data_IF_697284972528
#
_entry.id   IF_697284972528
#
_cell.length_a   1.000
_cell.length_b   1.000
_cell.length_c   1.000
_cell.angle_alpha   90.00
_cell.angle_beta   90.00
_cell.angle_gamma   90.00
#
_symmetry.space_group_name_H-M   'P 1'
#
loop_
_entity.id
_entity.type
_entity.pdbx_description
1 polymer ?
#
# COMPACT_ATOMS: atom_id res chain seq x y z
N UNK A 1 16.59 -40.47 -15.47
CA UNK A 1 17.26 -39.68 -14.73
C UNK A 1 17.89 -38.59 -15.15
N UNK A 2 16.41 -37.96 -15.74
CA UNK A 2 17.00 -36.40 -16.41
C UNK A 2 16.44 -35.02 -15.82
N UNK A 3 15.35 -35.44 -15.45
CA UNK A 3 14.09 -34.62 -14.49
C UNK A 3 14.70 -33.99 -13.55
N UNK A 4 15.53 -34.62 -13.06
CA UNK A 4 15.74 -33.82 -11.05
C UNK A 4 16.92 -32.79 -11.76
N UNK A 5 17.31 -32.63 -12.38
CA UNK A 5 18.41 -31.45 -12.19
C UNK A 5 17.42 -30.11 -12.45
N UNK A 6 16.73 -30.23 -13.48
CA UNK A 6 15.88 -28.98 -14.23
C UNK A 6 15.49 -28.08 -13.40
N UNK A 7 14.86 -29.04 -12.22
CA UNK A 7 14.22 -28.15 -11.13
C UNK A 7 15.17 -27.77 -10.02
N UNK A 8 16.20 -28.85 -10.04
CA UNK A 8 17.81 -28.02 -8.65
C UNK A 8 18.32 -26.77 -9.32
N UNK A 9 18.50 -26.58 -10.82
CA UNK A 9 18.66 -25.57 -10.97
C UNK A 9 17.71 -24.32 -11.10
N UNK A 10 16.46 -24.15 -11.34
CA UNK A 10 15.56 -23.12 -10.81
C UNK A 10 15.36 -22.65 -9.58
N UNK A 11 15.59 -23.88 -8.21
CA UNK A 11 15.39 -23.51 -6.76
C UNK A 11 17.05 -22.66 -6.71
N UNK A 12 17.77 -22.65 -7.41
CA UNK A 12 19.82 -22.77 -7.27
C UNK A 12 19.68 -20.91 -7.91
N UNK A 13 18.79 -20.84 -8.76
CA UNK A 13 18.72 -19.28 -9.05
C UNK A 13 17.90 -17.94 -8.70
N UNK A 14 16.82 -18.86 -7.79
CA UNK A 14 15.86 -18.03 -6.91
C UNK A 14 16.58 -17.51 -5.37
N UNK A 15 17.65 -18.41 -5.26
CA UNK A 15 18.60 -18.30 -3.90
C UNK A 15 19.62 -17.30 -4.30
N UNK A 16 20.03 -17.07 -5.47
CA UNK A 16 21.18 -15.90 -5.42
C UNK A 16 20.83 -14.40 -5.05
N UNK A 17 19.77 -14.44 -5.10
CA UNK A 17 19.41 -12.81 -4.42
C UNK A 17 18.66 -12.20 -3.31
N UNK A 18 18.24 -13.39 -2.96
CA UNK A 18 17.26 -13.00 -1.89
C UNK A 18 17.46 -12.58 -0.45
N UNK A 19 18.59 -12.46 -0.33
CA UNK A 19 19.54 -11.58 0.85
C UNK A 19 19.08 -10.06 1.01
N UNK A 20 18.10 -9.44 0.73
CA UNK A 20 17.54 -8.39 0.71
C UNK A 20 16.99 -7.86 1.67
N UNK A 21 17.76 -7.61 3.28
CA UNK A 21 17.18 -6.90 4.44
C UNK A 21 15.39 -6.76 4.44
N UNK A 22 15.39 -7.95 4.53
CA UNK A 22 13.47 -7.65 4.65
C UNK A 22 12.71 -6.82 5.73
N UNK A 23 13.78 -6.89 6.42
CA UNK A 23 12.62 -5.46 7.44
C UNK A 23 12.99 -4.27 7.07
N UNK A 24 13.52 -3.80 6.02
CA UNK A 24 13.56 -1.71 6.01
C UNK A 24 12.36 -2.03 5.19
N UNK A 25 11.52 -2.86 4.58
CA UNK A 25 10.55 -2.32 4.00
C UNK A 25 9.24 -2.36 4.22
N UNK A 26 9.19 -2.60 5.28
CA UNK A 26 7.51 -3.05 5.68
C UNK A 26 7.26 -1.53 6.49
N UNK A 27 5.74 -1.76 6.32
CA UNK A 27 5.08 -0.63 7.70
C UNK A 27 4.18 -1.38 8.23
N UNK A 28 4.20 -1.46 9.51
CA UNK A 28 2.77 -2.32 10.25
C UNK A 28 2.07 -1.62 10.61
N UNK A 29 0.60 -2.19 10.49
CA UNK A 29 -0.67 -1.01 10.08
C UNK A 29 -1.50 -1.65 11.90
N UNK A 30 -0.72 -2.03 12.83
CA UNK A 30 -1.19 -2.72 13.68
C UNK A 30 -0.74 -1.88 15.07
N UNK A 31 -1.81 -1.83 15.89
CA UNK A 31 -1.42 -0.94 17.51
C UNK A 31 -0.40 -1.91 18.01
N UNK A 32 0.90 -1.43 18.25
CA UNK A 32 1.51 -2.22 19.60
C UNK A 32 1.00 -2.74 20.60
N UNK A 33 1.20 -3.80 21.22
CA UNK A 33 0.49 -3.79 22.81
C UNK A 33 0.73 -2.65 23.52
N UNK A 34 -0.55 -2.48 24.15
CA UNK A 34 -0.47 -1.08 25.66
C UNK A 34 -0.05 -0.02 25.04
N UNK A 35 -0.61 0.13 23.48
CA UNK A 35 -0.62 1.71 22.89
C UNK A 35 -1.86 2.38 23.26
N UNK A 36 -2.86 1.22 23.16
CA UNK A 36 -4.27 2.50 22.95
C UNK A 36 -4.47 2.67 24.46
N UNK A 37 -3.85 1.97 25.71
CA UNK A 37 -3.76 2.32 27.06
C UNK A 37 -3.63 3.75 27.15
N UNK A 38 -2.60 4.01 26.52
CA UNK A 38 -2.13 5.56 26.60
C UNK A 38 -3.44 6.64 25.88
N UNK A 39 -4.28 5.86 25.67
CA UNK A 39 -5.79 7.01 24.99
C UNK A 39 -6.89 6.81 25.86
N UNK A 40 -6.60 7.26 27.48
CA UNK A 40 -7.72 7.31 28.10
C UNK A 40 -8.60 8.32 27.87
N UNK A 41 -10.33 8.69 27.40
CA UNK A 41 -10.77 9.17 27.38
C UNK A 41 -12.51 8.86 27.92
N UNK A 42 -13.19 10.34 27.67
CA UNK A 42 -14.42 9.92 28.31
C UNK A 42 -15.19 10.38 26.47
N UNK A 43 -14.40 10.29 25.78
CA UNK A 43 -15.20 10.91 24.40
C UNK A 43 -15.07 9.13 23.93
N UNK A 44 -15.80 8.06 24.33
CA UNK A 44 -15.57 7.00 24.34
C UNK A 44 -16.05 6.29 22.31
N UNK A 45 -17.29 7.13 21.92
CA UNK A 45 -17.65 6.54 20.57
C UNK A 45 -16.62 7.64 19.54
N UNK A 46 -16.25 8.38 19.48
CA UNK A 46 -14.67 8.87 19.10
C UNK A 46 -13.61 8.11 19.22
N UNK A 47 -13.04 7.45 20.23
CA UNK A 47 -12.31 6.42 20.47
C UNK A 47 -12.37 5.50 19.94
N UNK A 48 -13.63 4.88 20.22
CA UNK A 48 -13.80 3.81 18.99
C UNK A 48 -13.51 3.69 18.02
N UNK A 49 -14.36 5.30 17.50
CA UNK A 49 -14.33 5.18 15.69
C UNK A 49 -12.51 5.50 15.07
N UNK A 50 -11.89 6.18 16.17
CA UNK A 50 -10.07 6.21 15.67
C UNK A 50 -9.35 5.00 15.94
N UNK A 51 -9.84 4.04 17.04
CA UNK A 51 -8.94 2.67 17.02
C UNK A 51 -9.57 2.09 15.83
N UNK A 52 -10.24 2.28 14.97
CA UNK A 52 -10.92 1.84 13.95
C UNK A 52 -10.70 1.86 12.77
N UNK A 53 -10.44 3.00 12.61
CA UNK A 53 -10.21 4.10 11.53
C UNK A 53 -8.28 3.81 11.23
N UNK A 54 -7.66 3.98 12.25
CA UNK A 54 -6.26 3.88 12.10
C UNK A 54 -5.86 2.73 11.15
N UNK A 55 -6.15 1.72 11.74
CA UNK A 55 -5.64 0.58 10.46
C UNK A 55 -5.97 0.56 9.18
N UNK A 56 -7.60 1.27 9.06
CA UNK A 56 -8.18 1.26 7.78
C UNK A 56 -6.75 2.48 6.93
N UNK A 57 -6.67 3.86 7.78
CA UNK A 57 -5.92 4.59 6.89
C UNK A 57 -4.08 4.37 6.69
N UNK A 58 -4.03 3.44 7.75
CA UNK A 58 -2.55 3.19 7.70
C UNK A 58 -2.24 1.76 6.10
N UNK A 59 -3.30 0.85 6.24
CA UNK A 59 -3.24 -0.27 5.14
C UNK A 59 -3.74 0.52 3.85
N UNK A 60 -4.47 1.55 3.31
CA UNK A 60 -4.69 1.96 2.64
C UNK A 60 -4.22 3.55 2.03
N UNK A 61 -3.21 3.69 2.93
CA UNK A 61 -2.21 4.78 2.64
C UNK A 61 -1.81 4.58 1.35
N UNK A 62 -1.31 3.59 0.38
CA UNK A 62 -1.10 3.51 -0.95
C UNK A 62 -2.06 4.31 -2.33
N UNK A 63 -2.96 4.26 -1.76
CA UNK A 63 -4.46 5.24 -2.71
C UNK A 63 -3.77 4.47 -4.42
N UNK A 64 -3.68 3.28 -4.00
CA UNK A 64 -2.82 2.98 -5.55
C UNK A 64 -4.62 2.24 -6.15
N UNK A 65 -5.43 1.98 -6.01
CA UNK A 65 -6.74 1.36 -6.33
C UNK A 65 -7.76 2.00 -6.29
N UNK A 66 -8.85 2.14 -7.20
CA UNK A 66 -10.13 3.02 -6.36
C UNK A 66 -11.24 2.13 -5.19
N UNK A 67 -10.76 1.14 -5.12
CA UNK A 67 -11.80 1.08 -3.51
C UNK A 67 -10.41 0.92 -2.39
N UNK A 68 -9.30 1.06 -2.67
CA UNK A 68 -8.34 1.81 -1.36
C UNK A 68 -8.85 3.41 -1.23
N UNK A 69 -9.40 4.04 -2.45
CA UNK A 69 -9.55 5.39 -2.30
C UNK A 69 -10.72 5.54 -1.69
N UNK A 70 -11.55 4.88 -1.62
CA UNK A 70 -12.95 4.46 -1.41
C UNK A 70 -13.11 4.47 -0.05
N UNK A 71 -12.39 3.12 0.64
CA UNK A 71 -11.99 2.91 2.23
C UNK A 71 -11.59 4.03 2.90
N UNK A 72 -10.55 4.24 2.60
CA UNK A 72 -9.86 5.48 2.88
C UNK A 72 -10.46 6.97 3.02
N UNK A 73 -11.34 7.09 2.07
CA UNK A 73 -12.68 8.34 2.22
C UNK A 73 -13.31 7.83 3.14
N UNK A 74 -13.78 6.78 3.02
CA UNK A 74 -15.11 6.68 3.85
C UNK A 74 -14.68 6.50 5.51
N UNK A 75 -13.62 6.34 5.14
CA UNK A 75 -13.08 6.33 7.35
C UNK A 75 -12.59 7.37 7.76
N UNK A 76 -11.67 8.37 6.90
CA UNK A 76 -11.57 9.52 7.21
C UNK A 76 -12.44 10.47 7.79
N UNK A 77 -13.32 10.67 6.39
CA UNK A 77 -14.55 11.56 6.24
C UNK A 77 -15.32 11.16 7.52
N UNK A 78 -15.88 9.92 7.98
CA UNK A 78 -16.71 9.66 8.80
C UNK A 78 -15.72 9.88 10.12
N UNK A 79 -14.95 9.88 10.39
CA UNK A 79 -13.63 10.11 11.08
C UNK A 79 -14.12 11.76 11.82
N UNK A 80 -13.31 12.36 10.68
CA UNK A 80 -13.27 14.13 10.33
C UNK A 80 -14.59 14.55 11.11
N UNK A 81 -16.04 14.36 10.56
CA UNK A 81 -17.09 14.66 10.69
C UNK A 81 -17.77 14.15 12.54
N UNK A 82 -17.27 13.15 12.70
CA UNK A 82 -17.53 12.70 14.27
C UNK A 82 -16.61 13.62 15.17
N UNK A 83 -15.35 13.83 14.29
CA UNK A 83 -14.67 14.45 15.14
C UNK A 83 -14.41 16.32 15.62
N UNK A 84 -14.88 16.58 14.23
CA UNK A 84 -15.41 18.23 14.54
C UNK A 84 -16.84 18.21 15.22
N UNK A 85 -17.49 17.34 15.10
CA UNK A 85 -18.62 17.71 16.01
C UNK A 85 -18.48 17.32 17.43
N UNK A 86 -17.45 16.71 17.60
CA UNK A 86 -17.25 16.00 18.91
C UNK A 86 -16.59 17.40 19.43
N UNK A 87 -15.22 18.05 18.97
CA UNK A 87 -14.81 19.39 19.21
C UNK A 87 -15.52 20.19 19.64
N UNK A 88 -16.43 20.51 18.56
CA UNK A 88 -17.63 21.81 18.72
C UNK A 88 -18.26 21.19 19.86
N UNK A 89 -19.04 20.20 20.47
CA UNK A 89 -19.64 20.06 21.02
C UNK A 89 -19.27 20.51 22.47
N UNK A 90 -17.59 20.16 23.13
CA UNK A 90 -16.91 20.48 23.90
C UNK A 90 -16.68 21.98 23.86
N UNK A 91 -16.03 23.21 23.10
CA UNK A 91 -16.00 24.03 22.82
C UNK A 91 -16.74 24.91 21.71
N UNK A 92 -17.96 24.98 22.51
CA UNK A 92 -19.33 25.76 21.69
C UNK A 92 -18.64 27.42 21.12
N UNK A 93 -19.08 27.77 19.82
CA UNK A 93 -18.80 28.71 19.15
C UNK A 93 -19.21 29.53 19.93
N UNK A 94 -19.99 30.00 21.37
CA UNK A 94 -20.53 31.40 21.57
C UNK A 94 -19.49 31.53 23.18
N UNK A 95 -18.98 30.42 23.32
CA UNK A 95 -17.54 30.64 24.49
C UNK A 95 -16.41 30.33 23.99
N UNK A 96 -15.92 30.29 22.76
CA UNK A 96 -14.97 29.74 22.10
C UNK A 96 -14.77 30.54 20.96
N UNK A 97 -14.89 31.58 20.57
CA UNK A 97 -15.13 31.91 18.86
C UNK A 97 -13.40 31.61 18.15
N UNK A 98 -14.66 31.24 17.14
CA UNK A 98 -13.33 30.58 15.83
C UNK A 98 -13.32 29.50 15.93
N UNK A 99 -13.81 28.75 16.43
CA UNK A 99 -13.88 26.51 16.77
C UNK A 99 -14.34 26.13 15.61
N UNK A 100 -15.37 26.64 15.18
CA UNK A 100 -16.43 26.34 14.04
C UNK A 100 -15.43 26.46 13.04
N UNK A 101 -14.84 28.01 12.44
CA UNK A 101 -14.25 27.87 11.65
C UNK A 101 -12.55 27.31 11.32
N UNK A 102 -12.25 27.41 12.21
CA UNK A 102 -10.68 26.00 12.55
C UNK A 102 -11.30 24.64 12.37
N UNK A 103 -12.19 24.26 12.86
CA UNK A 103 -12.47 22.52 12.92
C UNK A 103 -13.01 22.39 11.70
N UNK A 104 -14.03 23.43 10.54
CA UNK A 104 -14.30 23.20 9.26
C UNK A 104 -12.73 23.20 8.32
N UNK A 105 -11.80 23.68 8.64
CA UNK A 105 -10.73 24.07 7.92
C UNK A 105 -10.18 22.70 8.50
N UNK A 106 -9.99 22.20 9.55
CA UNK A 106 -9.00 21.10 9.39
C UNK A 106 -9.76 19.88 8.91
N UNK A 107 -11.17 19.77 9.19
CA UNK A 107 -11.89 18.76 8.14
C UNK A 107 -11.18 18.74 6.88
N UNK A 108 -11.80 19.78 6.42
CA UNK A 108 -10.89 20.46 4.87
C UNK A 108 -9.99 19.72 4.41
N UNK A 109 -8.88 20.35 5.50
CA UNK A 109 -7.76 19.89 5.47
C UNK A 109 -7.27 17.88 5.39
N UNK A 110 -8.05 17.63 6.12
CA UNK A 110 -8.19 16.04 6.23
C UNK A 110 -9.09 15.35 4.79
N UNK A 111 -10.10 16.43 4.39
CA UNK A 111 -10.86 16.09 3.44
C UNK A 111 -9.93 16.12 1.57
N UNK A 112 -8.68 16.92 1.79
CA UNK A 112 -7.94 17.54 1.02
C UNK A 112 -6.93 15.89 0.93
N UNK A 113 -6.59 15.06 1.47
CA UNK A 113 -5.51 14.15 1.28
C UNK A 113 -4.96 13.38 -0.08
N UNK A 114 -5.90 13.72 -0.61
CA UNK A 114 -4.96 13.22 -2.05
C UNK A 114 -3.89 14.39 -2.87
N UNK A 115 -3.69 15.91 -2.25
CA UNK A 115 -3.12 16.75 -2.55
C UNK A 115 -1.76 17.22 -1.80
N UNK A 116 -1.76 16.89 -0.26
CA UNK A 116 -0.57 17.08 0.46
C UNK A 116 -1.00 15.70 1.38
N UNK A 117 0.50 15.29 2.26
CA UNK A 117 0.79 14.71 3.22
C UNK A 117 -0.33 15.73 4.50
N UNK A 118 -0.50 17.16 3.91
CA UNK A 118 -1.44 17.63 5.56
C UNK A 118 -2.32 17.27 6.79
N UNK A 119 -2.79 16.22 5.54
CA UNK A 119 -4.32 15.26 6.42
C UNK A 119 -3.62 14.73 7.69
N UNK A 120 -1.93 14.49 7.54
CA UNK A 120 -1.75 13.82 9.08
C UNK A 120 -1.41 14.64 10.27
N UNK A 121 -1.54 15.97 10.38
CA UNK A 121 -1.22 16.68 11.09
C UNK A 121 -2.19 17.12 11.71
N UNK A 122 -2.55 16.68 13.19
CA UNK A 122 -3.75 16.70 13.82
C UNK A 122 -4.09 18.15 14.42
N UNK A 123 -5.44 18.80 14.63
CA UNK A 123 -5.45 19.82 15.41
C UNK A 123 -4.55 19.66 16.48
N UNK A 124 -3.94 20.18 17.64
CA UNK A 124 -3.56 20.97 18.70
C UNK A 124 -4.08 21.82 19.92
N UNK A 125 -4.85 21.37 20.96
CA UNK A 125 -4.96 22.46 21.57
C UNK A 125 -3.35 22.36 23.18
N UNK A 126 -2.73 23.70 23.10
CA UNK A 126 -1.50 23.33 23.36
C UNK A 126 -2.09 24.65 25.01
N UNK A 127 -2.01 24.07 26.05
CA UNK A 127 -1.73 25.34 26.99
C UNK A 127 -0.82 26.21 26.48
N UNK A 128 -1.01 27.04 26.90
CA UNK A 128 0.05 28.46 27.33
C UNK A 128 0.09 29.30 28.56
N UNK A 129 1.02 30.44 28.78
CA UNK A 129 1.55 30.89 30.22
C UNK A 129 0.33 31.22 30.51
N UNK A 130 0.20 31.50 32.06
CA UNK A 130 -0.97 32.17 32.45
C UNK A 130 -0.54 33.78 32.52
N UNK A 131 -1.20 34.44 31.72
CA UNK A 131 -1.62 36.14 32.32
C UNK A 131 -2.24 36.21 32.91
N UNK A 132 -1.87 37.36 33.51
CA UNK A 132 -2.37 37.85 34.83
C UNK A 132 -3.95 38.97 33.63
N UNK A 133 -4.99 39.37 34.33
CA UNK A 133 -6.17 40.59 33.94
C UNK A 133 -5.65 41.48 35.18
N UNK A 134 -6.10 42.37 34.17
CA UNK A 134 -6.18 44.10 35.06
C UNK A 134 -6.40 43.66 36.82
N UNK A 135 -7.09 42.80 36.85
CA UNK A 135 -7.33 42.61 38.46
C UNK A 135 -6.14 41.73 39.28
N UNK A 136 -5.74 41.13 38.91
CA UNK A 136 -4.29 40.58 38.86
C UNK A 136 -4.91 39.07 39.36
N UNK A 137 -5.61 38.46 39.00
CA UNK A 137 -6.10 37.40 38.76
C UNK A 137 -5.78 36.43 37.39
N UNK A 138 -5.01 35.19 37.96
CA UNK A 138 -4.71 34.15 36.79
C UNK A 138 -5.31 33.54 35.58
N UNK A 139 -5.28 33.95 34.39
CA UNK A 139 -5.91 33.54 33.31
C UNK A 139 -4.91 32.75 32.36
N UNK A 140 -5.61 31.48 32.27
CA UNK A 140 -4.93 30.63 31.02
C UNK A 140 -5.12 31.16 29.83
N UNK A 141 -3.87 30.49 28.95
CA UNK A 141 -4.09 30.89 27.69
C UNK A 141 -4.34 29.24 27.06
N UNK A 142 -5.16 29.28 25.99
CA UNK A 142 -5.19 27.99 24.95
C UNK A 142 -5.23 28.71 23.65
N UNK A 143 -3.94 27.81 23.07
CA UNK A 143 -3.74 27.49 21.71
C UNK A 143 -4.48 26.74 20.81
N UNK A 144 -4.98 26.95 19.97
CA UNK A 144 -5.50 26.00 18.99
C UNK A 144 -4.61 26.17 17.82
N UNK A 145 -4.25 25.08 17.22
CA UNK A 145 -3.13 24.82 16.61
C UNK A 145 -3.47 23.95 15.09
N UNK A 146 -3.11 24.52 13.94
CA UNK A 146 -3.50 23.46 12.86
C UNK A 146 -2.33 23.51 11.72
N UNK A 147 -1.39 22.56 11.81
CA UNK A 147 -0.15 23.03 11.37
C UNK A 147 -0.58 21.85 9.93
N UNK A 148 -0.03 22.73 8.65
CA UNK A 148 0.83 23.64 8.73
C UNK A 148 0.24 25.29 8.70
N UNK A 149 -0.95 25.54 8.47
CA UNK A 149 -1.33 26.38 8.44
C UNK A 149 -1.72 27.37 9.57
N UNK A 150 -0.99 28.00 10.15
CA UNK A 150 -0.78 28.23 11.58
C UNK A 150 -1.00 29.87 11.49
N UNK A 151 -1.68 30.50 10.00
CA UNK A 151 -2.22 31.88 9.95
C UNK A 151 -3.74 32.04 10.65
N UNK A 152 -4.38 30.52 10.71
CA UNK A 152 -5.52 30.52 11.44
C UNK A 152 -5.61 30.07 13.12
N UNK A 153 -4.66 29.81 13.36
CA UNK A 153 -4.49 29.60 14.92
C UNK A 153 -5.06 30.67 16.05
N UNK A 154 -5.86 29.95 16.92
CA UNK A 154 -6.61 30.60 17.63
C UNK A 154 -6.23 30.61 18.96
N UNK A 155 -6.35 31.79 19.20
CA UNK A 155 -6.08 31.95 20.81
C UNK A 155 -7.28 32.16 22.19
N UNK A 156 -7.36 31.49 22.63
CA UNK A 156 -8.69 31.74 24.12
C UNK A 156 -8.03 31.95 25.05
N UNK A 157 -8.99 32.70 26.04
CA UNK A 157 -8.42 32.96 27.07
C UNK A 157 -9.28 32.41 28.19
N UNK A 158 -8.65 31.78 29.19
CA UNK A 158 -9.55 30.98 30.13
C UNK A 158 -10.54 31.25 30.98
N UNK A 159 -11.35 32.37 31.00
CA UNK A 159 -12.09 32.86 32.17
C UNK A 159 -13.23 31.56 32.89
N UNK A 160 -13.53 32.49 34.30
CA UNK A 160 -14.62 31.69 35.03
C UNK A 160 -15.59 30.99 34.02
N UNK A 161 -16.55 31.47 32.92
CA UNK A 161 -17.31 31.34 32.08
C UNK A 161 -16.94 30.06 31.60
N UNK A 162 -15.85 30.09 30.62
CA UNK A 162 -15.08 29.15 29.67
C UNK A 162 -14.96 27.73 30.11
N UNK A 163 -14.37 27.99 31.74
CA UNK A 163 -13.48 26.44 32.76
C UNK A 163 -15.34 25.98 32.78
N UNK A 164 -16.40 26.66 33.49
CA UNK A 164 -17.79 26.36 33.22
C UNK A 164 -18.56 25.49 32.40
N UNK A 165 -18.12 25.94 31.42
CA UNK A 165 -18.83 25.31 29.90
C UNK A 165 -17.72 24.30 29.93
N UNK A 166 -16.45 24.20 29.68
CA UNK A 166 -15.98 22.90 29.73
C UNK A 166 -16.23 22.24 30.86
N UNK A 167 -16.69 22.24 32.25
CA UNK A 167 -17.35 21.20 33.08
C UNK A 167 -18.69 21.16 32.64
N UNK A 168 -19.28 21.55 32.16
CA UNK A 168 -20.91 21.32 31.70
C UNK A 168 -20.67 20.06 30.61
N UNK A 169 -19.85 20.45 29.37
CA UNK A 169 -19.48 19.80 28.19
C UNK A 169 -18.55 18.67 28.24
N UNK A 170 -17.57 18.05 28.96
CA UNK A 170 -16.70 17.66 29.23
C UNK A 170 -16.78 16.87 30.46
N UNK A 171 -17.99 16.13 30.85
CA UNK A 171 -18.15 15.67 32.27
C UNK A 171 -16.98 16.32 33.53
N UNK A 172 -16.90 17.22 33.87
CA UNK A 172 -16.88 17.87 34.72
C UNK A 172 -15.05 18.37 34.60
N UNK A 173 -14.85 18.00 33.92
CA UNK A 173 -13.19 18.87 33.22
C UNK A 173 -13.00 20.00 33.21
N UNK A 174 -11.97 20.86 33.80
CA UNK A 174 -10.73 22.21 33.25
C UNK A 174 -11.38 22.18 31.68
N UNK A 175 -11.14 23.08 30.82
CA UNK A 175 -10.92 23.20 29.75
C UNK A 175 -9.42 22.51 29.17
N UNK A 176 -8.37 22.30 29.64
CA UNK A 176 -7.26 21.93 29.40
C UNK A 176 -7.75 20.22 29.83
N UNK A 177 -7.73 19.71 30.74
CA UNK A 177 -8.29 17.99 30.92
C UNK A 177 -9.28 18.13 29.61
N UNK A 178 -10.45 18.68 29.43
CA UNK A 178 -11.11 18.40 28.50
C UNK A 178 -10.51 18.12 27.12
N UNK A 179 -9.47 19.25 26.81
CA UNK A 179 -8.87 19.37 25.90
C UNK A 179 -7.45 18.10 25.42
N UNK A 180 -7.40 17.51 26.88
CA UNK A 180 -5.99 16.22 26.72
C UNK A 180 -6.84 15.35 26.80
N UNK A 181 -8.37 15.23 27.00
CA UNK A 181 -9.24 14.02 27.04
C UNK A 181 -9.72 14.08 25.65
N UNK A 182 -9.94 15.01 24.60
CA UNK A 182 -10.08 15.28 23.10
C UNK A 182 -8.92 14.55 22.07
N UNK A 183 -7.84 14.76 22.92
CA UNK A 183 -6.59 14.61 22.04
C UNK A 183 -6.48 13.20 22.10
N UNK A 184 -6.48 12.68 23.11
CA UNK A 184 -6.78 11.23 23.57
C UNK A 184 -7.80 10.29 22.46
N UNK A 185 -8.72 11.01 22.18
CA UNK A 185 -9.76 10.31 21.69
C UNK A 185 -9.69 10.15 20.25
N UNK A 186 -9.17 11.22 19.50
CA UNK A 186 -8.59 11.20 17.94
C UNK A 186 -7.33 10.79 17.74
N UNK A 187 -6.58 11.09 18.44
CA UNK A 187 -4.78 10.81 17.96
C UNK A 187 -5.22 9.09 17.73
N UNK A 188 -5.59 7.99 18.06
CA UNK A 188 -5.60 6.85 17.82
C UNK A 188 -5.81 6.72 16.44
N UNK A 189 -6.50 7.61 15.43
CA UNK A 189 -6.27 7.62 13.64
C UNK A 189 -5.78 7.49 13.26
N UNK A 190 -4.30 8.68 13.49
CA UNK A 190 -3.26 8.98 12.76
C UNK A 190 -2.18 8.13 14.06
N UNK A 191 -2.63 7.55 14.79
CA UNK A 191 -1.01 6.79 15.53
C UNK A 191 -0.35 6.43 14.33
N UNK A 192 -0.67 5.16 13.60
CA UNK A 192 0.17 4.40 13.00
C UNK A 192 0.27 4.86 11.86
N UNK A 193 -0.36 5.40 11.30
CA UNK A 193 -0.21 6.31 10.35
C UNK A 193 1.45 7.30 10.20
N UNK A 194 0.97 7.82 11.53
CA UNK A 194 2.20 8.65 11.55
C UNK A 194 3.35 8.09 12.44
N UNK A 195 3.57 7.21 12.68
CA UNK A 195 4.73 6.20 12.93
C UNK A 195 5.32 5.66 11.87
N UNK A 196 4.32 5.33 10.50
CA UNK A 196 5.03 5.31 9.33
C UNK A 196 5.73 6.38 8.69
N UNK A 197 5.01 7.37 8.39
CA UNK A 197 5.32 8.54 8.08
C UNK A 197 6.89 9.50 9.24
N UNK A 198 6.80 9.31 10.20
CA UNK A 198 7.44 9.52 11.35
C UNK A 198 8.89 9.25 11.45
N UNK A 199 8.63 8.06 11.58
CA UNK A 199 9.97 6.84 11.84
C UNK A 199 10.61 7.04 10.62
N UNK A 200 10.20 6.78 9.29
CA UNK A 200 10.60 6.20 8.12
C UNK A 200 10.95 7.81 7.05
N UNK A 201 11.03 8.78 7.71
CA UNK A 201 10.29 9.93 6.45
C UNK A 201 9.64 10.33 5.42
N UNK A 202 8.30 9.53 5.52
CA UNK A 202 7.58 9.68 4.56
C UNK A 202 8.19 9.00 2.92
N UNK A 203 9.04 8.60 2.88
CA UNK A 203 10.33 8.38 1.47
C UNK A 203 9.55 7.03 1.66
N UNK A 204 9.76 6.12 2.58
CA UNK A 204 9.59 4.78 2.43
C UNK A 204 7.87 4.33 2.17
N UNK A 205 6.75 5.48 2.58
CA UNK A 205 5.56 5.70 1.96
C UNK A 205 5.14 5.76 0.39
N UNK A 206 5.70 6.35 0.28
CA UNK A 206 6.30 7.26 -1.28
C UNK A 206 7.37 6.08 -2.38
N UNK A 207 8.01 5.39 -1.81
CA UNK A 207 8.48 4.63 -2.79
C UNK A 207 7.58 3.22 -2.69
N UNK A 208 6.73 2.81 -1.47
CA UNK A 208 6.16 2.05 -1.81
C UNK A 208 4.90 2.17 -2.50
N UNK A 209 4.55 3.29 -2.79
CA UNK A 209 3.49 4.08 -3.66
C UNK A 209 3.66 4.00 -5.16
N UNK A 210 5.25 4.61 -5.32
CA UNK A 210 5.93 3.99 -6.41
C UNK A 210 5.98 3.25 -7.27
N UNK A 211 6.78 2.19 -6.11
CA UNK A 211 6.95 0.63 -6.54
C UNK A 211 5.78 -0.02 -7.07
N UNK A 212 4.94 0.52 -6.75
CA UNK A 212 3.59 -0.75 -6.88
C UNK A 212 2.87 0.23 -8.05
N UNK A 213 2.77 0.94 -7.93
CA UNK A 213 2.76 1.92 -9.57
C UNK A 213 3.43 1.46 -10.64
N UNK A 214 5.01 1.32 -10.44
CA UNK A 214 5.84 1.06 -11.49
C UNK A 214 5.48 -0.87 -11.90
N UNK A 215 5.11 -1.25 -10.49
CA UNK A 215 4.86 -2.82 -10.84
C UNK A 215 4.05 -3.03 -11.94
N UNK A 216 2.34 -2.23 -11.38
CA UNK A 216 1.00 -2.32 -12.52
C UNK A 216 1.75 -2.17 -13.54
N UNK A 217 2.83 -0.96 -13.74
CA UNK A 217 2.90 -0.23 -15.37
C UNK A 217 3.93 -1.83 -16.18
N UNK A 218 4.65 -2.03 -15.70
CA UNK A 218 5.97 -2.52 -16.26
C UNK A 218 5.86 -4.13 -16.07
N UNK A 219 5.70 -5.02 -14.72
CA UNK A 219 5.96 -5.73 -14.54
C UNK A 219 4.97 -6.66 -16.08
N UNK A 220 5.62 -8.10 -16.17
CA UNK A 220 4.55 -8.98 -16.67
C UNK A 220 3.01 -9.64 -15.98
N UNK A 221 1.95 -9.83 -16.77
CA UNK A 221 0.77 -9.97 -16.53
C UNK A 221 0.48 -11.37 -15.75
N UNK A 222 0.10 -11.41 -14.16
CA UNK A 222 0.04 -12.50 -13.66
C UNK A 222 -1.32 -13.04 -13.15
N UNK A 223 -1.76 -14.70 -13.50
CA UNK A 223 -3.36 -15.04 -13.33
C UNK A 223 -2.94 -15.49 -12.10
N UNK A 224 -3.87 -15.89 -11.62
CA UNK A 224 -4.16 -16.21 -9.98
C UNK A 224 -3.63 -17.46 -9.97
N UNK A 225 -2.98 -18.59 -10.65
CA UNK A 225 -2.27 -19.44 -9.83
C UNK A 225 -0.34 -19.04 -10.07
N UNK A 226 -0.31 -17.89 -10.94
CA UNK A 226 0.89 -17.07 -10.99
C UNK A 226 1.40 -16.38 -9.40
N UNK A 227 -0.05 -15.92 -9.17
CA UNK A 227 -0.17 -14.68 -7.98
C UNK A 227 0.32 -15.67 -7.19
N UNK A 228 -0.67 -16.91 -6.43
CA UNK A 228 -0.55 -17.53 -5.59
C UNK A 228 1.00 -18.25 -5.84
N UNK A 229 1.81 -18.91 -6.85
CA UNK A 229 2.86 -19.38 -6.52
C UNK A 229 3.62 -18.47 -6.11
N UNK A 230 4.03 -17.08 -6.43
CA UNK A 230 4.82 -16.11 -5.98
C UNK A 230 4.96 -15.52 -4.51
N UNK A 231 3.25 -15.43 -3.92
CA UNK A 231 3.03 -15.24 -2.51
C UNK A 231 3.35 -16.80 -1.62
N UNK A 232 3.09 -17.66 -2.40
CA UNK A 232 3.67 -18.94 -1.79
C UNK A 232 4.92 -18.90 -1.68
N UNK A 233 5.96 -18.70 -2.24
CA UNK A 233 7.34 -19.09 -2.43
C UNK A 233 7.45 -17.87 -1.72
N UNK A 234 7.24 -16.79 -1.34
CA UNK A 234 7.15 -15.62 -0.71
C UNK A 234 6.69 -15.27 0.43
N UNK A 235 6.22 -16.23 1.16
CA UNK A 235 5.39 -16.38 2.16
C UNK A 235 5.59 -15.56 3.43
N UNK A 236 7.20 -15.10 3.67
CA UNK A 236 8.21 -14.23 4.78
C UNK A 236 7.93 -13.17 4.38
N UNK A 237 7.72 -12.76 3.06
CA UNK A 237 7.62 -11.57 2.52
C UNK A 237 6.25 -10.98 2.59
N UNK A 238 5.10 -11.70 2.34
CA UNK A 238 3.75 -11.40 2.67
C UNK A 238 3.43 -12.09 3.69
N UNK A 239 4.06 -12.15 5.20
CA UNK A 239 2.87 -13.10 6.09
C UNK A 239 2.68 -12.36 7.09
N UNK A 240 1.15 -11.09 6.38
CA UNK A 240 0.22 -10.67 7.66
C UNK A 240 -0.42 -9.44 7.24
N UNK A 241 0.32 -8.18 8.22
CA UNK A 241 -1.04 -6.85 7.85
C UNK A 241 0.25 -5.64 7.99
N UNK A 242 0.92 -6.40 8.04
CA UNK A 242 2.45 -4.82 6.78
C UNK A 242 2.03 -4.63 5.53
N UNK A 243 2.24 -3.15 5.74
CA UNK A 243 2.14 -2.54 4.44
C UNK A 243 3.24 -2.82 3.91
N UNK A 244 3.53 -3.83 2.57
CA UNK A 244 4.67 -4.05 1.99
C UNK A 244 4.48 -3.72 0.38
N UNK A 245 6.05 -3.77 -0.51
CA UNK A 245 5.69 -3.30 -1.46
C UNK A 245 5.58 -4.71 -2.99
N UNK A 246 5.89 -4.49 -3.99
CA UNK A 246 5.44 -5.20 -4.67
C UNK A 246 6.51 -6.46 -4.70
N UNK A 247 6.56 -7.58 -5.08
CA UNK A 247 7.09 -9.00 -4.73
C UNK A 247 8.70 -8.76 -5.39
N UNK A 248 9.73 -8.77 -5.10
CA UNK A 248 11.11 -8.73 -5.59
C UNK A 248 11.10 -9.28 -6.72
N UNK A 249 10.16 -10.25 -7.55
CA UNK A 249 10.19 -11.27 -8.15
C UNK A 249 8.60 -12.15 -8.78
N UNK A 250 8.63 -12.53 -9.69
CA UNK A 250 7.22 -13.13 -9.75
C UNK A 250 7.55 -14.46 -10.73
N UNK A 251 6.29 -15.45 -9.92
CA UNK A 251 6.36 -16.31 -10.50
C UNK A 251 5.68 -16.81 -11.64
N UNK A 252 5.93 -17.75 -12.15
CA UNK A 252 4.96 -18.22 -13.21
C UNK A 252 4.59 -19.89 -13.51
N UNK A 253 3.58 -20.36 -13.39
CA UNK A 253 3.50 -21.30 -13.69
C UNK A 253 2.10 -21.83 -14.96
N UNK A 254 2.60 -22.92 -15.21
CA UNK A 254 1.17 -23.43 -16.60
C UNK A 254 0.54 -22.21 -17.45
N UNK A 255 1.76 -21.13 -18.49
CA UNK A 255 1.59 -20.61 -19.29
C UNK A 255 1.04 -20.94 -20.73
N UNK A 256 0.11 -20.86 -21.29
CA UNK A 256 -0.31 -21.27 -22.56
C UNK A 256 -0.01 -20.00 -23.17
N UNK A 257 0.83 -20.11 -24.56
CA UNK A 257 0.78 -18.81 -25.35
C UNK A 257 0.93 -18.93 -26.80
N UNK A 258 0.88 -18.19 -27.56
CA UNK A 258 1.03 -18.44 -29.12
C UNK A 258 2.35 -17.78 -29.46
N UNK A 259 3.34 -18.61 -29.95
CA UNK A 259 4.76 -17.82 -30.52
C UNK A 259 4.96 -18.48 -32.31
N UNK A 260 5.63 -17.80 -32.60
CA UNK A 260 6.09 -17.56 -34.06
C UNK A 260 7.51 -18.35 -33.65
N UNK A 261 7.78 -19.39 -34.46
CA UNK A 261 8.52 -20.60 -34.55
C UNK A 261 9.26 -20.77 -35.63
N UNK A 262 10.60 -20.43 -35.36
CA UNK A 262 11.67 -20.70 -37.16
C UNK A 262 12.43 -21.79 -36.94
N UNK A 263 12.30 -23.28 -37.44
CA UNK A 263 12.94 -24.34 -37.82
C UNK A 263 14.22 -24.27 -38.65
N UNK A 264 15.49 -23.99 -38.88
CA UNK A 264 16.57 -24.14 -40.08
C UNK A 264 16.65 -24.81 -40.63
N UNK A 265 16.38 -26.26 -40.43
CA UNK A 265 16.37 -27.90 -40.64
C UNK A 265 15.17 -28.19 -41.81
N UNK A 266 14.37 -27.06 -41.77
CA UNK A 266 12.90 -27.75 -42.74
C UNK A 266 13.15 -27.48 -43.98
N UNK A 267 12.37 -27.98 -45.12
CA UNK A 267 11.77 -27.16 -46.35
C UNK A 267 11.85 -25.60 -46.48
N UNK A 268 12.09 -24.97 -47.46
CA UNK A 268 11.88 -23.90 -47.66
C UNK A 268 9.83 -23.81 -48.26
N UNK A 269 9.68 -22.97 -46.87
CA UNK A 269 8.21 -22.79 -46.81
C UNK A 269 7.46 -23.09 -45.43
N UNK A 270 7.97 -24.63 -44.79
CA UNK A 270 7.71 -25.16 -43.39
C UNK A 270 9.19 -24.22 -42.81
N UNK A 271 10.07 -23.60 -42.63
CA UNK A 271 10.81 -23.36 -41.67
C UNK A 271 9.76 -22.44 -40.66
N UNK A 272 8.75 -21.37 -40.80
CA UNK A 272 8.44 -20.75 -40.23
C UNK A 272 6.99 -21.11 -40.19
N UNK A 273 6.30 -20.67 -38.84
CA UNK A 273 4.93 -20.97 -37.90
C UNK A 273 4.52 -20.77 -37.07
N UNK A 274 3.01 -20.63 -36.85
CA UNK A 274 2.68 -20.21 -35.45
C UNK A 274 2.12 -21.72 -34.89
N UNK A 275 2.94 -21.85 -33.26
CA UNK A 275 3.18 -22.73 -32.69
C UNK A 275 2.57 -22.82 -31.23
N UNK A 276 2.12 -23.47 -30.75
CA UNK A 276 1.77 -23.58 -29.13
C UNK A 276 2.50 -23.48 -28.10
N UNK A 277 2.81 -22.77 -27.55
CA UNK A 277 3.82 -22.90 -26.33
C UNK A 277 3.00 -23.15 -24.99
N UNK A 278 3.94 -23.47 -23.94
CA UNK A 278 3.55 -24.07 -22.25
C UNK A 278 5.19 -23.73 -21.59
N UNK A 279 4.88 -22.74 -21.36
CA UNK A 279 5.82 -22.16 -19.86
C UNK A 279 5.29 -22.74 -18.25
N UNK A 280 5.84 -23.79 -18.14
CA UNK A 280 5.76 -24.85 -17.33
C UNK A 280 5.98 -24.52 -16.04
N UNK A 281 7.42 -23.60 -16.00
CA UNK A 281 7.50 -22.67 -14.33
C UNK A 281 8.46 -21.39 -14.73
N UNK A 282 8.26 -19.97 -14.73
CA UNK A 282 9.02 -19.36 -14.87
C UNK A 282 9.96 -18.54 -13.56
N UNK A 283 10.81 -17.70 -13.95
CA UNK A 283 10.86 -16.11 -12.49
C UNK A 283 11.23 -15.26 -13.53
N UNK A 284 10.40 -14.34 -13.04
CA UNK A 284 10.27 -12.77 -13.48
C UNK A 284 11.21 -11.65 -12.53
N UNK A 285 12.55 -11.14 -12.51
CA UNK A 285 12.92 -10.00 -12.04
C UNK A 285 12.06 -8.57 -12.69
N UNK A 286 11.29 -8.60 -12.62
CA UNK A 286 10.62 -7.56 -12.99
C UNK A 286 10.77 -6.27 -12.95
N UNK A 287 11.65 -6.08 -12.23
CA UNK A 287 12.19 -4.01 -11.86
C UNK A 287 13.24 -4.45 -12.65
N UNK A 288 14.08 -5.58 -12.66
CA UNK A 288 15.30 -5.47 -14.06
C UNK A 288 15.13 -5.41 -15.47
N UNK A 289 13.61 -6.22 -15.45
CA UNK A 289 13.25 -6.59 -17.02
C UNK A 289 14.23 -7.70 -17.55
N UNK A 290 13.97 -8.50 -16.73
CA UNK A 290 14.59 -9.93 -17.15
C UNK A 290 13.52 -10.99 -16.55
N UNK A 291 13.66 -12.29 -17.01
CA UNK A 291 12.83 -13.62 -16.42
C UNK A 291 13.63 -14.36 -17.30
N UNK A 292 13.32 -16.18 -16.92
CA UNK A 292 13.77 -17.67 -17.77
C UNK A 292 12.81 -18.34 -17.00
N UNK A 293 12.02 -18.93 -18.46
CA UNK A 293 11.60 -20.16 -18.14
C UNK A 293 11.42 -21.23 -18.73
N UNK A 294 11.07 -22.90 -18.36
CA UNK A 294 11.20 -24.21 -18.99
C UNK A 294 9.65 -23.98 -19.76
N UNK A 295 10.00 -24.22 -21.06
CA UNK A 295 9.09 -24.31 -22.01
C UNK A 295 9.00 -25.46 -23.04
N UNK A 296 8.09 -25.79 -23.34
CA UNK A 296 7.48 -26.18 -24.58
C UNK A 296 6.51 -25.71 -25.56
N UNK A 297 6.97 -26.48 -26.35
CA UNK A 297 6.43 -25.64 -27.58
C UNK A 297 5.93 -27.51 -28.61
N UNK A 298 4.61 -26.90 -28.89
CA UNK A 298 3.57 -27.96 -29.59
C UNK A 298 3.39 -27.66 -30.89
N UNK A 299 3.85 -28.37 -32.05
CA UNK A 299 3.52 -28.03 -33.85
C UNK A 299 3.62 -28.97 -34.21
N UNK A 300 2.25 -29.74 -34.93
CA UNK A 300 2.61 -31.07 -35.53
C UNK A 300 2.75 -31.11 -37.25
N UNK A 301 4.06 -30.79 -37.38
CA UNK A 301 4.45 -30.36 -39.13
C UNK A 301 5.35 -31.91 -39.58
N UNK A 302 4.94 -32.41 -40.86
CA UNK A 302 5.16 -33.82 -41.74
C UNK A 302 6.94 -34.16 -41.31
N UNK A 303 7.82 -33.21 -41.24
CA UNK A 303 8.77 -33.47 -41.12
C UNK A 303 10.00 -33.28 -39.91
N UNK A 304 9.15 -32.83 -39.08
CA UNK A 304 10.01 -32.64 -37.40
C UNK A 304 8.95 -33.13 -36.71
N UNK A 305 9.64 -33.85 -35.10
CA UNK A 305 8.87 -33.99 -34.14
C UNK A 305 8.21 -32.68 -33.40
N UNK A 306 6.83 -33.01 -33.15
CA UNK A 306 5.34 -32.38 -32.69
C UNK A 306 5.99 -31.89 -31.70
N UNK A 307 7.32 -32.20 -30.70
CA UNK A 307 6.83 -31.51 -29.37
C UNK A 307 8.60 -31.16 -29.03
N UNK A 308 9.02 -29.60 -28.88
CA UNK A 308 10.17 -29.53 -28.59
C UNK A 308 10.05 -28.84 -26.59
N UNK A 309 11.40 -29.20 -26.06
CA UNK A 309 11.56 -28.53 -24.94
C UNK A 309 12.98 -27.57 -24.80
N UNK A 310 12.66 -26.21 -24.54
CA UNK A 310 13.88 -25.81 -24.20
C UNK A 310 13.49 -24.59 -22.74
N UNK A 311 14.30 -23.42 -23.28
CA UNK A 311 13.91 -21.80 -22.47
C UNK A 311 13.23 -20.79 -23.18
N UNK A 312 12.65 -20.37 -22.11
CA UNK A 312 11.78 -18.70 -22.70
C UNK A 312 13.35 -17.51 -21.93
N UNK A 313 13.53 -16.90 -22.59
CA UNK A 313 14.17 -15.34 -22.24
C UNK A 313 13.05 -14.20 -22.34
N UNK A 314 12.56 -13.27 -21.27
CA UNK A 314 11.94 -12.58 -20.58
C UNK A 314 12.43 -11.27 -20.93
N UNK A 315 12.81 -10.26 -21.33
CA UNK A 315 13.52 -8.59 -21.91
C UNK A 315 12.19 -8.00 -21.81
N UNK A 316 12.28 -7.04 -20.83
CA UNK A 316 11.70 -5.83 -20.41
C UNK A 316 10.44 -6.18 -20.31
N UNK A 317 10.10 -7.29 -19.57
CA UNK A 317 8.95 -7.80 -19.20
C UNK A 317 7.45 -7.78 -20.13
N UNK A 318 8.29 -7.79 -21.85
CA UNK A 318 7.15 -7.65 -23.06
C UNK A 318 7.42 -8.18 -23.76
N UNK A 319 9.07 -8.36 -24.38
CA UNK A 319 9.54 -9.75 -25.30
C UNK A 319 10.18 -10.79 -24.50
N UNK A 320 9.18 -11.63 -25.55
CA UNK A 320 10.27 -13.14 -25.26
C UNK A 320 10.56 -14.26 -26.38
N UNK A 321 11.60 -14.58 -25.56
CA UNK A 321 12.65 -15.25 -27.12
C UNK A 321 13.00 -16.69 -26.47
N UNK A 322 13.03 -17.80 -26.98
CA UNK A 322 13.77 -19.09 -26.43
C UNK A 322 14.28 -19.62 -27.39
N UNK A 323 14.70 -20.94 -27.25
CA UNK A 323 14.94 -22.09 -27.79
C UNK A 323 14.60 -23.22 -27.26
N UNK A 324 13.71 -23.81 -28.53
CA UNK A 324 13.35 -25.35 -27.91
C UNK A 324 14.40 -27.08 -28.98
N UNK A 325 14.46 -27.76 -28.12
CA UNK A 325 14.96 -29.11 -29.13
C UNK A 325 14.04 -29.59 -29.06
N UNK A 326 14.36 -31.13 -30.10
CA UNK A 326 13.40 -31.72 -30.27
C UNK A 326 14.02 -33.42 -30.38
N UNK A 327 13.34 -34.27 -30.29
CA UNK A 327 14.07 -35.69 -30.08
C UNK A 327 14.82 -36.07 -31.56
N UNK A 328 14.45 -35.33 -32.57
CA UNK A 328 15.00 -35.89 -34.33
C UNK A 328 16.20 -34.80 -34.27
N UNK A 329 16.76 -34.37 -33.16
CA UNK A 329 17.84 -33.74 -33.63
C UNK A 329 17.78 -32.03 -34.06
N UNK A 330 15.97 -31.78 -34.27
CA UNK A 330 16.18 -30.44 -34.82
C UNK A 330 15.93 -29.58 -33.38
N UNK A 331 16.37 -27.84 -34.19
CA UNK A 331 16.38 -27.00 -33.07
C UNK A 331 15.57 -25.94 -33.54
N UNK A 332 14.67 -25.68 -32.55
CA UNK A 332 13.94 -24.00 -33.15
C UNK A 332 14.14 -22.48 -32.39
N UNK A 333 13.82 -21.66 -32.50
CA UNK A 333 14.03 -20.17 -32.10
C UNK A 333 12.51 -20.05 -32.50
N UNK A 334 12.07 -19.07 -31.07
CA UNK A 334 10.59 -19.08 -30.94
C UNK A 334 10.63 -17.32 -30.77
N UNK A 335 9.65 -16.55 -30.75
CA UNK A 335 9.27 -15.34 -30.71
C UNK A 335 7.90 -15.14 -29.93
N UNK A 336 7.77 -15.31 -28.74
CA UNK A 336 6.32 -14.97 -28.05
C UNK A 336 5.36 -13.36 -28.31
N UNK A 337 4.44 -13.72 -28.36
CA UNK A 337 3.42 -13.12 -28.70
C UNK A 337 2.03 -13.49 -26.94
N UNK A 338 2.54 -12.47 -25.86
CA UNK A 338 1.51 -13.66 -24.77
C UNK A 338 0.02 -12.58 -24.81
N UNK A 339 -0.58 -13.43 -25.13
CA UNK A 339 -2.15 -13.39 -25.26
C UNK A 339 -2.69 -12.75 -24.23
N UNK A 340 -1.93 -12.81 -22.46
CA UNK A 340 -2.50 -12.83 -21.10
C UNK A 340 -2.28 -11.11 -21.33
N UNK A 341 -1.52 -10.55 -22.07
CA UNK A 341 -0.86 -9.38 -21.93
C UNK A 341 -2.22 -8.28 -22.49
N UNK A 342 -2.69 -8.73 -23.32
CA UNK A 342 -3.81 -8.60 -24.36
C UNK A 342 -5.17 -8.18 -23.92
N UNK A 343 -5.18 -9.23 -22.60
CA UNK A 343 -6.70 -9.84 -21.83
C UNK A 343 -6.95 -8.87 -20.34
N UNK A 344 -5.64 -9.13 -20.09
CA UNK A 344 -5.33 -8.84 -18.55
C UNK A 344 -4.83 -7.53 -18.40
N UNK A 345 -5.45 -6.89 -17.41
CA UNK A 345 -4.66 -5.83 -16.39
C UNK A 345 -4.27 -5.64 -15.04
N UNK A 346 -2.66 -5.38 -15.18
CA UNK A 346 -2.49 -5.59 -13.54
C UNK A 346 -2.68 -5.19 -12.78
N UNK A 347 -3.61 -4.26 -12.63
CA UNK A 347 -4.41 -3.68 -11.59
C UNK A 347 -5.47 -4.36 -11.36
N UNK A 348 -5.70 -5.59 -12.10
CA UNK A 348 -6.53 -6.97 -11.36
C UNK A 348 -5.52 -7.93 -10.56
N UNK A 349 -3.90 -7.74 -10.81
CA UNK A 349 -2.98 -8.41 -9.86
C UNK A 349 -2.64 -7.69 -9.12
N UNK A 350 -2.48 -6.25 -8.92
CA UNK A 350 -2.72 -5.69 -7.54
C UNK A 350 -3.33 -5.80 -6.27
N UNK A 351 -4.31 -6.27 -7.38
CA UNK A 351 -5.56 -6.61 -6.13
C UNK A 351 -5.43 -8.24 -5.14
N UNK A 352 -4.98 -8.99 -6.04
CA UNK A 352 -4.55 -10.73 -5.62
C UNK A 352 -3.74 -10.16 -4.50
N UNK A 353 -2.66 -9.83 -5.18
CA UNK A 353 -1.62 -9.56 -3.86
C UNK A 353 -1.67 -8.89 -2.91
N UNK A 354 -2.57 -7.76 -2.61
CA UNK A 354 -3.12 -7.07 -1.71
C UNK A 354 -4.28 -7.60 -0.69
N UNK A 355 -4.59 -9.21 -1.12
CA UNK A 355 -5.06 -10.00 0.25
C UNK A 355 -4.07 -10.67 1.04
N UNK A 356 -2.61 -10.23 0.53
CA UNK A 356 -1.65 -10.81 1.77
C UNK A 356 -1.14 -10.57 2.05
N UNK A 357 -1.42 -8.96 2.22
CA UNK A 357 -0.59 -7.91 3.28
C UNK A 357 -1.62 -6.68 3.57
#
# INVERSE_FOLDING_TARGET
>A
MKNTYILAFLIAFASINAFADEEKNKIKCEYPVGVLDNFQTTHESLKILSVKVGPILCKHALLVDEEDILAFEQALFNYADLATTTIQSTYPESLFPGVNAITEQWESQLKNYALKLDYVNPIRFVPDETKRDADGNKQFIMRVKLPPDNANNLVWTLGAAQEEKCKETSFKMSCRDASDNLESAFNPAFTLLNDAIAKKNGKLLGELQTDWKKFIKEARYQTPLDVWATTTLQSDYFNGTDLVGPPPWQAFLLRPSLVFEHIDELEKGDKNDVSLALEWAGINWWNKGFGVSVTSIYNDRQETDAVGHGLTFHIKNKYSLGYVHRSDDNGSFFFNIDLLELFGENKDVYKQYKKHF
#
